data_IF_525703569407
#
_entry.id   IF_525703569407
#
_cell.length_a   1.000
_cell.length_b   1.000
_cell.length_c   1.000
_cell.angle_alpha   90.00
_cell.angle_beta   90.00
_cell.angle_gamma   90.00
#
_symmetry.space_group_name_H-M   'P 1'
#
loop_
_entity.id
_entity.type
_entity.pdbx_description
1 polymer ?
#
# COMPACT_ATOMS: atom_id res chain seq x y z
N UNK A 1 -52.88 -29.06 3.45
CA UNK A 1 -52.43 -29.03 1.87
C UNK A 1 -50.45 -28.29 2.43
N UNK A 2 -49.41 -29.54 2.88
CA UNK A 2 -48.83 -29.39 3.47
C UNK A 2 -47.21 -29.20 2.38
N UNK A 3 -46.96 -27.54 2.26
CA UNK A 3 -45.38 -27.55 1.30
C UNK A 3 -44.65 -27.27 2.20
N UNK A 4 -43.82 -28.63 2.44
CA UNK A 4 -42.41 -28.39 3.04
C UNK A 4 -41.67 -28.34 1.40
N UNK A 5 -40.95 -26.85 1.55
CA UNK A 5 -39.88 -27.22 0.71
C UNK A 5 -38.83 -27.97 0.99
N UNK A 6 -38.35 -28.89 0.78
CA UNK A 6 -36.93 -29.40 0.69
C UNK A 6 -35.71 -28.36 -0.24
N UNK A 7 -35.19 -27.75 0.86
CA UNK A 7 -33.99 -27.25 -0.22
C UNK A 7 -32.94 -28.76 -0.05
N UNK A 8 -32.81 -29.25 -0.86
CA UNK A 8 -31.66 -30.20 -1.41
C UNK A 8 -29.90 -29.62 -1.72
N UNK A 9 -29.95 -28.81 -0.51
CA UNK A 9 -28.12 -28.76 -0.29
C UNK A 9 -26.89 -29.87 -0.52
N UNK A 10 -27.46 -30.33 -1.52
CA UNK A 10 -26.17 -31.78 -2.13
C UNK A 10 -24.65 -31.03 -1.23
N UNK A 11 -24.60 -31.90 -0.01
CA UNK A 11 -22.71 -31.83 0.69
C UNK A 11 -22.15 -32.47 -0.29
N UNK A 12 -21.73 -31.71 -1.34
CA UNK A 12 -20.52 -31.91 -2.19
C UNK A 12 -18.83 -31.84 -1.55
N UNK A 13 -18.13 -32.92 -1.13
CA UNK A 13 -16.81 -32.85 -0.67
C UNK A 13 -15.76 -31.85 -1.13
N UNK A 14 -15.57 -31.18 0.37
CA UNK A 14 -14.42 -30.22 -0.02
C UNK A 14 -13.38 -31.05 0.13
N UNK A 15 -12.61 -31.25 -1.52
CA UNK A 15 -11.62 -31.40 -1.42
C UNK A 15 -10.57 -29.84 -1.38
N UNK A 16 -9.94 -30.44 -0.34
CA UNK A 16 -8.94 -29.02 -0.18
C UNK A 16 -7.97 -29.53 -1.59
N UNK A 17 -8.52 -28.16 -2.44
CA UNK A 17 -7.49 -27.97 -3.50
C UNK A 17 -6.72 -27.04 -2.80
N UNK A 18 -5.45 -27.40 -2.34
CA UNK A 18 -4.28 -26.34 -1.99
C UNK A 18 -4.09 -25.83 -3.17
N UNK A 19 -4.62 -24.41 -3.06
CA UNK A 19 -4.74 -22.58 -4.14
C UNK A 19 -3.53 -22.65 -3.78
N UNK A 20 -2.18 -22.90 -4.29
CA UNK A 20 -1.35 -22.08 -4.53
C UNK A 20 -1.66 -21.34 -5.55
N UNK A 21 -2.17 -19.91 -5.11
CA UNK A 21 -2.38 -19.04 -5.65
C UNK A 21 -1.06 -18.71 -6.24
N UNK A 22 -0.73 -18.95 -7.83
CA UNK A 22 0.29 -18.67 -8.08
C UNK A 22 0.73 -17.19 -8.34
N UNK A 23 1.93 -17.37 -7.05
CA UNK A 23 2.24 -16.31 -6.81
C UNK A 23 2.53 -15.09 -7.96
N UNK A 24 1.85 -13.77 -7.66
CA UNK A 24 2.83 -12.90 -8.21
C UNK A 24 3.94 -12.52 -7.93
N UNK A 25 4.81 -13.80 -8.86
CA UNK A 25 6.30 -13.98 -8.48
C UNK A 25 7.17 -12.28 -8.80
N UNK A 26 7.08 -11.95 -7.80
CA UNK A 26 8.38 -10.57 -7.79
C UNK A 26 9.07 -10.78 -9.32
N UNK A 27 9.27 -9.83 -10.04
CA UNK A 27 9.81 -9.87 -11.11
C UNK A 27 11.46 -10.63 -11.12
N UNK A 28 12.19 -11.22 -12.00
CA UNK A 28 13.36 -11.86 -11.26
C UNK A 28 14.21 -10.61 -11.43
N UNK A 29 13.96 -9.40 -11.60
CA UNK A 29 14.94 -7.97 -11.30
C UNK A 29 14.92 -7.75 -10.02
N UNK A 30 14.01 -8.13 -9.56
CA UNK A 30 13.46 -7.63 -7.90
C UNK A 30 13.77 -8.62 -6.96
N UNK A 31 14.08 -9.85 -7.56
CA UNK A 31 14.00 -10.89 -6.53
C UNK A 31 15.62 -10.89 -6.00
N UNK A 32 16.34 -9.92 -6.85
CA UNK A 32 18.27 -10.26 -6.93
C UNK A 32 18.31 -9.02 -5.58
N UNK A 33 19.34 -9.33 -4.64
CA UNK A 33 19.53 -8.32 -3.73
C UNK A 33 19.67 -7.38 -3.78
N UNK A 34 20.44 -6.81 -5.30
CA UNK A 34 20.58 -5.40 -5.56
C UNK A 34 19.05 -5.27 -5.42
N UNK A 35 18.23 -5.71 -6.37
CA UNK A 35 16.85 -5.16 -6.73
C UNK A 35 16.17 -4.44 -5.66
N UNK A 36 16.06 -5.20 -4.44
CA UNK A 36 15.81 -5.21 -3.52
C UNK A 36 16.12 -3.87 -2.54
N UNK A 37 17.56 -3.44 -2.83
CA UNK A 37 18.64 -2.60 -2.34
C UNK A 37 18.08 -1.23 -3.23
N UNK A 38 17.31 -1.53 -4.42
CA UNK A 38 17.54 -0.07 -5.19
C UNK A 38 16.16 0.09 -5.08
N UNK A 39 15.17 -0.50 -4.98
CA UNK A 39 13.71 -0.34 -4.51
C UNK A 39 13.18 0.15 -2.93
N UNK A 40 13.94 -0.48 -2.12
CA UNK A 40 14.25 0.61 -0.78
C UNK A 40 14.81 1.85 -0.37
N UNK A 41 15.59 2.00 -1.81
CA UNK A 41 16.22 3.05 -2.10
C UNK A 41 16.13 3.98 -2.32
N UNK A 42 15.21 3.38 -3.36
CA UNK A 42 13.89 4.49 -4.03
C UNK A 42 13.22 5.37 -3.27
N UNK A 43 12.31 3.95 -2.65
CA UNK A 43 11.34 4.31 -1.84
C UNK A 43 11.60 5.30 -0.51
N UNK A 44 13.15 5.22 0.14
CA UNK A 44 13.48 6.44 1.16
C UNK A 44 14.02 7.61 0.34
N UNK A 45 14.08 7.48 -0.96
CA UNK A 45 14.56 8.39 -1.36
C UNK A 45 13.70 9.23 -1.80
N UNK A 46 12.15 8.76 -2.22
CA UNK A 46 10.93 9.48 -2.61
C UNK A 46 10.68 10.18 -1.18
N UNK A 47 10.29 9.35 -0.02
CA UNK A 47 9.80 9.85 1.18
C UNK A 47 10.60 10.99 1.84
N UNK A 48 11.92 11.04 1.24
CA UNK A 48 13.01 11.96 2.10
C UNK A 48 12.55 13.27 1.23
N UNK A 49 12.47 13.34 0.02
CA UNK A 49 12.16 14.56 -0.92
C UNK A 49 10.82 15.35 -1.01
N UNK A 50 9.71 14.18 -0.13
CA UNK A 50 8.73 14.55 -0.03
C UNK A 50 8.42 15.47 1.45
N UNK A 51 9.35 14.80 2.65
CA UNK A 51 9.62 15.56 3.74
C UNK A 51 10.52 17.02 3.29
N UNK A 52 11.66 17.23 2.52
CA UNK A 52 12.24 18.22 2.24
C UNK A 52 11.21 19.21 1.26
N UNK A 53 9.86 18.84 0.48
CA UNK A 53 8.89 19.86 0.02
C UNK A 53 8.06 20.45 0.92
N UNK A 54 7.62 19.73 1.56
CA UNK A 54 6.89 19.74 3.10
C UNK A 54 7.27 21.12 3.89
N UNK A 55 9.10 20.77 4.46
CA UNK A 55 9.89 21.60 5.25
C UNK A 55 10.26 22.92 4.49
N UNK A 56 10.16 22.54 2.96
CA UNK A 56 10.34 24.22 2.35
C UNK A 56 9.14 24.85 2.24
N UNK A 57 8.10 24.52 2.87
CA UNK A 57 6.60 24.96 2.41
C UNK A 57 6.10 24.78 0.97
N UNK A 58 6.72 24.32 0.23
CA UNK A 58 6.56 23.98 -1.44
C UNK A 58 5.07 23.48 -1.85
N UNK A 59 4.60 22.55 -0.58
CA UNK A 59 3.19 21.60 -0.94
C UNK A 59 2.65 22.03 0.72
N UNK A 60 1.66 22.70 0.66
CA UNK A 60 0.46 22.54 1.70
C UNK A 60 0.62 21.65 3.00
N UNK A 61 0.72 22.05 4.21
CA UNK A 61 0.84 21.02 5.31
C UNK A 61 -0.54 20.35 5.31
N UNK A 62 -0.09 18.88 5.05
CA UNK A 62 -1.17 18.30 4.85
C UNK A 62 -1.03 17.07 6.14
N UNK A 63 -2.03 17.38 7.14
CA UNK A 63 -1.67 15.55 7.86
C UNK A 63 -1.95 14.13 7.42
N UNK A 64 -2.30 14.16 6.38
CA UNK A 64 -2.59 12.37 5.97
C UNK A 64 -1.55 12.41 4.91
N UNK A 65 -1.14 13.69 4.43
CA UNK A 65 0.61 13.13 3.10
C UNK A 65 1.86 13.09 4.61
N UNK A 66 1.87 13.79 6.18
CA UNK A 66 2.80 13.88 6.47
C UNK A 66 2.67 12.42 6.80
N UNK A 67 1.34 11.41 6.93
CA UNK A 67 1.47 10.17 7.46
C UNK A 67 1.90 9.28 6.81
N UNK A 68 1.39 9.36 5.01
CA UNK A 68 1.85 8.64 4.37
C UNK A 68 3.64 8.49 4.31
N UNK A 69 3.82 9.64 3.63
CA UNK A 69 5.45 9.68 3.75
C UNK A 69 6.28 8.66 4.67
N UNK A 70 5.91 9.54 6.08
CA UNK A 70 6.69 8.87 7.17
C UNK A 70 6.48 7.02 6.94
N UNK A 71 5.24 6.57 6.63
CA UNK A 71 5.44 5.18 6.46
C UNK A 71 5.81 4.77 4.84
N UNK A 72 6.14 5.34 3.99
CA UNK A 72 6.93 4.87 2.59
C UNK A 72 8.26 5.04 3.54
N UNK A 73 8.85 6.28 4.00
CA UNK A 73 10.58 6.00 4.38
C UNK A 73 10.49 4.79 5.07
N UNK A 74 9.60 4.73 6.20
CA UNK A 74 9.50 3.46 7.15
C UNK A 74 9.62 2.09 6.83
N UNK A 75 8.94 1.75 5.54
CA UNK A 75 8.71 1.06 4.92
C UNK A 75 9.84 0.18 3.97
N UNK A 76 10.76 2.03 3.47
CA UNK A 76 11.70 1.38 2.93
C UNK A 76 12.92 1.57 3.39
N UNK A 77 13.25 1.73 5.20
CA UNK A 77 14.44 1.63 5.39
C UNK A 77 14.02 -0.16 6.02
N UNK A 78 12.88 -0.84 6.40
CA UNK A 78 12.75 -2.00 6.22
C UNK A 78 13.02 -2.76 5.13
N UNK A 79 12.92 -2.50 4.03
CA UNK A 79 12.96 -3.01 2.92
C UNK A 79 14.40 -2.69 2.65
N UNK A 80 15.52 -2.13 3.37
CA UNK A 80 16.91 -1.61 3.11
C UNK A 80 17.31 -2.66 4.43
N UNK A 81 16.47 -2.48 5.41
CA UNK A 81 17.07 -3.42 6.84
C UNK A 81 16.59 -5.14 6.46
N UNK A 82 15.99 -5.79 5.84
CA UNK A 82 16.03 -6.68 5.33
C UNK A 82 17.29 -7.94 5.76
N UNK A 83 18.44 -7.92 5.06
CA UNK A 83 19.55 -8.50 5.08
C UNK A 83 20.09 -8.27 6.52
N UNK A 84 19.86 -7.68 7.59
CA UNK A 84 20.23 -7.48 9.14
C UNK A 84 18.94 -7.69 10.28
N UNK A 85 17.88 -7.80 9.24
CA UNK A 85 16.71 -7.57 9.99
C UNK A 85 15.80 -9.02 10.14
N UNK A 86 15.29 -9.91 11.42
CA UNK A 86 14.63 -11.12 11.57
C UNK A 86 13.00 -10.98 10.31
N UNK A 87 13.37 -11.64 9.75
CA UNK A 87 12.23 -11.77 8.40
C UNK A 87 11.32 -11.96 9.04
N UNK A 88 10.97 -12.32 10.54
CA UNK A 88 9.36 -12.39 11.16
C UNK A 88 9.61 -10.92 11.76
N UNK A 89 10.22 -10.00 12.28
CA UNK A 89 9.78 -8.58 12.62
C UNK A 89 10.22 -7.98 11.52
N UNK A 90 10.61 -7.72 10.38
CA UNK A 90 10.06 -7.12 9.00
C UNK A 90 8.84 -7.34 8.68
N UNK A 91 8.54 -8.51 8.51
CA UNK A 91 7.21 -8.59 8.28
C UNK A 91 6.14 -7.89 9.04
N UNK A 92 5.87 -8.48 10.44
CA UNK A 92 5.24 -7.73 11.28
C UNK A 92 5.04 -5.99 11.49
N UNK A 93 6.72 -5.80 11.55
CA UNK A 93 6.42 -3.85 10.52
C UNK A 93 6.12 -3.68 9.64
N UNK A 94 6.34 -4.08 8.68
CA UNK A 94 5.68 -4.09 7.15
C UNK A 94 4.59 -4.25 7.77
N UNK A 95 3.62 -4.58 8.43
CA UNK A 95 2.17 -5.29 8.07
C UNK A 95 1.37 -3.68 9.01
N UNK A 96 2.50 -3.29 10.65
CA UNK A 96 1.86 -2.55 11.47
C UNK A 96 1.80 -1.31 10.30
N UNK A 97 3.31 -0.83 10.16
CA UNK A 97 3.53 0.31 9.56
C UNK A 97 2.99 0.46 8.12
N UNK A 98 2.45 -0.22 7.37
CA UNK A 98 1.89 -0.17 6.21
C UNK A 98 0.66 -0.37 6.57
N UNK A 99 0.23 -0.89 6.91
CA UNK A 99 -1.74 -0.90 6.85
C UNK A 99 -2.10 0.36 7.68
N UNK A 100 -1.53 0.83 8.42
CA UNK A 100 -1.35 2.03 9.18
C UNK A 100 -1.59 3.20 7.86
N UNK A 101 -0.78 3.33 7.05
CA UNK A 101 0.27 4.14 5.74
C UNK A 101 -1.10 4.15 4.85
N UNK A 102 -1.90 2.35 4.53
CA UNK A 102 -2.49 2.51 3.05
C UNK A 102 -3.61 3.18 3.81
N UNK A 103 -4.38 2.97 5.28
CA UNK A 103 -5.55 2.87 5.53
C UNK A 103 -5.41 4.82 5.74
N UNK A 104 -4.42 5.42 5.62
CA UNK A 104 -4.51 6.75 5.61
C UNK A 104 -5.03 7.35 4.28
N UNK A 105 -3.83 6.55 3.53
CA UNK A 105 -4.02 7.04 1.94
C UNK A 105 -5.71 6.92 1.56
N UNK A 106 -6.40 5.38 2.16
CA UNK A 106 -7.82 5.36 1.66
C UNK A 106 -8.60 6.39 2.18
N UNK A 107 -8.24 6.59 3.50
CA UNK A 107 -9.34 7.66 3.56
C UNK A 107 -8.75 9.15 3.08
N UNK A 108 -7.63 9.58 2.82
CA UNK A 108 -7.63 10.78 2.40
C UNK A 108 -8.29 10.73 0.62
N UNK A 109 -8.49 9.42 -0.24
CA UNK A 109 -8.39 9.15 -1.52
C UNK A 109 -10.19 9.40 -1.54
N UNK A 110 -10.62 8.66 -0.53
CA UNK A 110 -11.91 8.76 -0.21
C UNK A 110 -13.04 9.84 -0.17
N UNK A 111 -12.35 10.59 1.18
CA UNK A 111 -12.81 12.03 1.66
C UNK A 111 -12.91 13.39 0.45
N UNK A 112 -11.27 13.45 -0.31
CA UNK A 112 -11.20 14.29 -1.20
C UNK A 112 -10.92 13.71 -2.88
N UNK A 113 -10.97 12.77 -3.06
CA UNK A 113 -11.97 11.69 -4.38
C UNK A 113 -12.84 12.04 -4.54
N UNK A 114 -13.09 10.41 -4.25
CA UNK A 114 -14.32 9.90 -4.25
C UNK A 114 -16.00 10.42 -3.65
N UNK A 115 -15.74 11.00 -2.09
CA UNK A 115 -16.68 11.82 -1.92
C UNK A 115 -17.19 12.82 -2.51
N UNK A 116 -16.12 13.66 -2.91
CA UNK A 116 -16.49 15.12 -3.72
C UNK A 116 -17.14 14.77 -5.19
N UNK A 117 -16.36 13.62 -5.86
CA UNK A 117 -17.31 13.21 -7.15
C UNK A 117 -18.67 12.62 -6.58
N UNK A 118 -18.90 12.18 -5.56
CA UNK A 118 -20.42 11.60 -5.81
C UNK A 118 -21.44 13.07 -5.37
N UNK A 119 -20.62 13.68 -4.75
CA UNK A 119 -21.12 15.31 -4.32
C UNK A 119 -21.61 16.11 -6.20
N UNK A 120 -20.54 16.16 -6.75
CA UNK A 120 -20.90 16.71 -8.29
C UNK A 120 -19.70 17.89 -7.62
N UNK A 121 -19.25 18.20 -6.41
CA UNK A 121 -18.45 19.33 -6.23
C UNK A 121 -16.75 18.80 -6.59
N UNK A 122 -16.69 17.65 -7.13
CA UNK A 122 -15.15 17.39 -7.64
C UNK A 122 -14.34 18.95 -8.39
N UNK A 123 -13.36 18.84 -7.86
CA UNK A 123 -12.72 19.70 -8.99
C UNK A 123 -10.67 19.58 -8.70
N UNK A 124 -10.48 18.70 -9.72
CA UNK A 124 -8.69 18.49 -9.48
C UNK A 124 -8.09 20.17 -9.16
N UNK A 125 -7.41 19.54 -8.12
CA UNK A 125 -6.85 21.09 -8.17
C UNK A 125 -5.70 21.44 -8.93
N UNK A 126 -5.60 22.93 -9.02
CA UNK A 126 -4.25 23.45 -9.84
C UNK A 126 -3.20 24.09 -9.00
N UNK A 127 -2.33 23.26 -8.82
CA UNK A 127 -1.62 22.64 -10.12
C UNK A 127 -2.62 21.22 -9.41
N UNK A 128 -2.19 20.48 -10.55
CA UNK A 128 -2.65 19.01 -10.60
C UNK A 128 -1.78 18.21 -10.00
N UNK A 129 -0.39 18.48 -9.79
CA UNK A 129 1.08 17.78 -8.68
C UNK A 129 0.63 17.50 -7.59
N UNK A 130 -0.38 18.48 -7.07
CA UNK A 130 -0.20 18.55 -5.53
C UNK A 130 -1.56 18.29 -5.07
N UNK A 131 -2.60 17.65 -6.47
CA UNK A 131 -3.58 17.25 -5.41
C UNK A 131 -3.93 15.98 -4.97
N UNK A 132 -4.69 15.93 -4.01
CA UNK A 132 -4.77 15.02 -2.69
C UNK A 132 -5.69 13.89 -2.94
N UNK A 133 -6.13 13.87 -4.03
CA UNK A 133 -6.30 12.51 -4.61
C UNK A 133 -5.23 11.77 -5.78
N UNK A 134 -4.50 12.25 -6.04
CA UNK A 134 -3.40 11.41 -7.07
C UNK A 134 -2.46 11.47 -6.52
N UNK A 135 -2.04 12.62 -5.40
CA UNK A 135 -1.09 11.69 -4.41
C UNK A 135 -1.39 10.51 -3.10
N UNK A 136 -2.47 10.79 -2.83
CA UNK A 136 -2.77 9.38 -1.96
C UNK A 136 -3.59 8.28 -2.83
N UNK A 137 -2.99 8.46 -4.24
CA UNK A 137 -3.67 7.38 -5.25
C UNK A 137 -2.03 6.46 -5.43
N UNK A 138 -1.04 7.96 -5.65
CA UNK A 138 0.23 6.95 -5.74
C UNK A 138 0.96 6.90 -4.15
N UNK A 139 0.65 7.32 -3.10
CA UNK A 139 1.00 6.70 -2.40
C UNK A 139 0.10 5.57 -2.04
N UNK A 140 -0.67 4.83 -1.82
CA UNK A 140 -1.54 3.83 -1.56
C UNK A 140 -0.64 2.41 -2.83
N UNK A 141 -0.36 2.57 -4.28
CA UNK A 141 0.40 2.26 -4.98
C UNK A 141 1.83 1.83 -4.54
N UNK A 142 2.10 2.30 -3.60
CA UNK A 142 3.39 2.61 -3.40
C UNK A 142 3.54 1.63 -2.23
N UNK A 143 2.70 1.78 -1.34
CA UNK A 143 2.70 1.30 0.04
C UNK A 143 2.29 -0.42 -0.09
N UNK A 144 1.54 -0.55 -0.75
CA UNK A 144 0.96 -1.83 -1.02
C UNK A 144 2.18 -2.49 -1.81
N UNK A 145 2.83 -1.75 -2.81
CA UNK A 145 3.58 -2.83 -3.84
C UNK A 145 5.06 -2.94 -2.69
N UNK A 146 5.68 -2.35 -2.05
CA UNK A 146 6.55 -2.23 -0.62
C UNK A 146 6.27 -3.57 0.54
N UNK A 147 4.37 -3.09 0.95
CA UNK A 147 4.08 -4.42 1.58
C UNK A 147 4.39 -6.02 1.00
N UNK A 148 4.21 -5.66 -0.43
CA UNK A 148 4.79 -6.95 -1.12
C UNK A 148 5.48 -7.58 -1.46
N UNK A 149 6.69 -6.58 -1.74
CA UNK A 149 7.73 -7.04 -1.60
C UNK A 149 8.54 -7.76 -0.57
N UNK A 150 8.04 -6.92 0.41
CA UNK A 150 8.81 -7.59 2.01
C UNK A 150 8.17 -9.09 2.36
N UNK A 151 7.20 -9.88 1.45
CA UNK A 151 6.32 -10.60 2.07
C UNK A 151 7.28 -11.53 1.12
N UNK A 152 7.03 -11.52 -0.50
CA UNK A 152 8.21 -12.15 -1.10
C UNK A 152 9.54 -12.26 -1.06
N UNK A 153 10.11 -11.19 -0.80
CA UNK A 153 11.73 -11.51 -0.41
C UNK A 153 11.64 -12.76 0.44
N UNK A 154 12.48 -14.20 -0.37
CA UNK A 154 13.22 -15.22 0.11
C UNK A 154 14.42 -15.29 0.44
#
# INVERSE_FOLDING_TARGET
MNGQIRTSYSQAPMTAHEGRMPGVGLPAMLRNRNGLMIAGALSLAISVLAWISDLTGMVYACPYCRVERTSIGLLGLVILALPWLNRFFARYLSVAVGAFGFIVAVMQNFTYGWLLMFQGTFKIHDPWTVDPMLLSGAALVIIAFQIGIIFEAR
#
